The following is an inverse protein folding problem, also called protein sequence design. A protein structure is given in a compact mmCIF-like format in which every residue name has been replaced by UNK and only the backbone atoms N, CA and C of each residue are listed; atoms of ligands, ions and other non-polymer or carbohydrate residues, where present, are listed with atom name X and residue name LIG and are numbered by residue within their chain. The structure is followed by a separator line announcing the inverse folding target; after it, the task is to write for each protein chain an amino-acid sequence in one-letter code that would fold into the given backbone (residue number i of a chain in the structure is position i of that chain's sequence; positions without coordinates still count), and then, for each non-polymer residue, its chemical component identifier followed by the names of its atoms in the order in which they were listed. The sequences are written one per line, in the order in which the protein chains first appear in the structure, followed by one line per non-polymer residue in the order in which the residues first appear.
data_IF_062517643212
#
_entry.id   IF_062517643212
#
_cell.length_a   1.000
_cell.length_b   1.000
_cell.length_c   1.000
_cell.angle_alpha   90.00
_cell.angle_beta   90.00
_cell.angle_gamma   90.00
#
_symmetry.space_group_name_H-M   'P 1'
#
loop_
_entity.id
_entity.type
_entity.pdbx_description
1 polymer ?
#
# COMPACT_ATOMS: atom_id res chain seq x y z
N UNK A 1 32.19 71.43 29.22
CA UNK A 1 31.66 70.61 29.77
C UNK A 1 31.00 69.41 29.64
N UNK A 2 31.91 68.64 30.65
CA UNK A 2 32.52 67.26 30.33
C UNK A 2 31.34 66.24 31.24
N UNK A 3 30.59 65.79 30.89
CA UNK A 3 29.63 64.71 31.44
C UNK A 3 30.08 63.50 31.81
N UNK A 4 30.25 63.22 32.97
CA UNK A 4 30.65 62.16 33.93
C UNK A 4 29.29 60.86 33.65
N UNK A 5 29.46 60.22 32.44
CA UNK A 5 28.60 58.95 32.49
C UNK A 5 29.11 58.02 33.86
N UNK A 6 27.73 58.08 34.66
CA UNK A 6 28.15 57.01 35.95
C UNK A 6 27.54 55.51 35.72
N UNK A 7 28.86 54.88 35.60
CA UNK A 7 28.78 53.36 35.03
C UNK A 7 27.89 52.79 36.33
N UNK A 8 26.90 52.20 36.11
CA UNK A 8 26.18 51.40 37.88
C UNK A 8 26.86 50.32 37.21
N UNK A 9 27.46 49.35 37.86
CA UNK A 9 27.82 48.06 38.19
C UNK A 9 26.12 47.38 37.99
N UNK A 10 26.43 46.21 36.97
CA UNK A 10 25.35 45.02 36.78
C UNK A 10 25.62 44.03 38.24
N UNK A 11 24.64 44.19 38.92
CA UNK A 11 25.02 42.71 39.54
C UNK A 11 25.02 41.76 38.80
N UNK A 12 25.73 40.72 39.26
CA UNK A 12 25.92 39.06 38.60
C UNK A 12 24.48 38.44 39.62
N UNK A 13 23.47 38.56 38.15
CA UNK A 13 22.25 38.00 39.02
C UNK A 13 22.66 36.43 39.20
N UNK A 14 22.58 36.18 40.44
CA UNK A 14 22.51 34.71 41.12
C UNK A 14 21.59 33.98 40.58
N UNK A 15 21.46 32.96 39.94
CA UNK A 15 20.32 32.01 38.97
C UNK A 15 19.98 30.98 39.85
N UNK A 16 19.06 31.60 40.81
CA UNK A 16 17.96 30.77 41.56
C UNK A 16 17.10 29.86 40.45
N UNK A 17 16.95 28.53 41.09
CA UNK A 17 15.93 27.55 40.55
C UNK A 17 16.93 26.29 39.81
N UNK A 18 16.46 25.55 38.91
CA UNK A 18 16.74 24.39 38.63
C UNK A 18 16.48 24.71 36.99
N UNK A 19 17.26 24.06 36.17
CA UNK A 19 16.82 23.54 35.14
C UNK A 19 17.01 21.70 34.59
N UNK A 20 16.10 21.17 34.32
CA UNK A 20 15.89 19.55 33.58
C UNK A 20 15.94 19.13 32.83
N UNK A 21 15.97 18.27 32.12
CA UNK A 21 15.47 17.32 31.02
C UNK A 21 14.24 16.36 31.54
N UNK A 22 13.06 16.47 30.66
CA UNK A 22 11.84 16.28 30.48
C UNK A 22 11.56 15.19 29.50
N UNK A 23 10.85 14.13 29.45
CA UNK A 23 9.72 13.79 28.13
C UNK A 23 8.96 14.62 27.66
N UNK A 24 7.89 14.20 26.90
CA UNK A 24 6.98 15.53 26.30
C UNK A 24 5.76 15.92 27.48
N UNK A 25 5.34 14.81 28.39
CA UNK A 25 4.32 15.26 29.04
C UNK A 25 4.97 15.66 30.60
N UNK A 26 6.49 16.52 30.16
CA UNK A 26 6.91 17.10 31.56
C UNK A 26 7.38 15.98 32.75
N UNK A 27 7.39 15.13 32.48
CA UNK A 27 8.26 13.76 33.24
C UNK A 27 9.18 13.99 33.19
N UNK A 28 9.83 14.02 34.68
CA UNK A 28 11.73 14.25 34.61
C UNK A 28 12.14 13.08 34.20
N UNK A 29 13.12 12.82 33.30
CA UNK A 29 13.85 12.00 32.75
C UNK A 29 15.32 12.31 32.15
N UNK A 30 16.06 11.08 32.36
CA UNK A 30 17.60 11.50 32.18
C UNK A 30 17.99 10.25 31.08
N UNK A 31 17.30 9.96 30.44
CA UNK A 31 17.86 8.74 29.64
C UNK A 31 16.27 8.43 28.58
N UNK A 32 16.54 8.95 27.37
CA UNK A 32 15.27 9.11 26.42
C UNK A 32 15.70 7.84 25.06
N UNK A 33 14.81 7.53 24.50
CA UNK A 33 14.46 6.87 23.67
C UNK A 33 14.77 7.79 22.08
N UNK A 34 15.39 8.52 22.06
CA UNK A 34 15.42 9.50 20.67
C UNK A 34 15.52 10.86 21.06
N UNK A 35 16.31 11.69 20.30
CA UNK A 35 16.46 13.06 20.27
C UNK A 35 15.33 13.76 20.52
N UNK A 36 13.96 13.42 19.66
CA UNK A 36 13.21 14.22 19.20
C UNK A 36 11.99 13.99 20.72
N UNK A 37 12.42 13.61 21.81
CA UNK A 37 11.64 12.78 22.64
C UNK A 37 12.59 14.02 24.26
N UNK A 38 13.65 14.62 23.49
CA UNK A 38 13.73 15.66 25.05
C UNK A 38 13.26 16.67 24.81
N UNK A 39 13.09 17.33 26.18
CA UNK A 39 12.47 19.07 26.27
C UNK A 39 13.72 19.15 27.24
N UNK A 40 13.74 20.45 27.80
CA UNK A 40 13.86 21.73 28.73
C UNK A 40 12.96 22.08 29.82
N UNK A 41 12.95 21.94 30.68
CA UNK A 41 12.28 22.59 31.70
C UNK A 41 13.09 23.47 33.08
N UNK A 42 12.55 24.31 33.24
CA UNK A 42 13.17 25.17 34.00
C UNK A 42 12.53 25.90 34.97
N UNK A 43 12.44 26.47 36.33
CA UNK A 43 11.53 26.92 37.31
C UNK A 43 11.83 26.34 38.60
N UNK A 44 11.14 25.98 39.36
CA UNK A 44 11.10 25.49 40.99
C UNK A 44 11.37 23.92 40.56
N UNK A 45 12.33 23.43 41.07
CA UNK A 45 12.59 21.80 40.69
C UNK A 45 11.50 20.91 40.58
N UNK A 46 11.30 20.26 40.16
CA UNK A 46 10.55 18.79 40.15
C UNK A 46 10.09 18.63 41.66
N UNK A 47 10.64 18.28 43.09
CA UNK A 47 10.31 18.89 44.29
C UNK A 47 9.85 19.40 45.04
N UNK A 48 10.09 20.30 44.12
CA UNK A 48 10.09 22.02 44.71
C UNK A 48 8.41 22.11 45.35
N UNK A 49 7.86 21.52 44.21
CA UNK A 49 6.39 22.63 44.18
C UNK A 49 6.19 23.89 43.58
N UNK A 50 4.96 24.09 43.60
CA UNK A 50 5.00 25.81 42.25
C UNK A 50 5.15 26.80 42.96
N UNK A 51 5.20 26.66 44.58
CA UNK A 51 5.86 27.87 45.72
C UNK A 51 7.45 27.92 45.66
N UNK A 52 8.13 26.96 45.21
CA UNK A 52 9.67 26.77 44.98
C UNK A 52 10.09 27.94 44.37
N UNK A 53 11.46 28.51 44.71
CA UNK A 53 12.36 29.39 44.11
C UNK A 53 12.55 29.05 42.70
N UNK A 54 11.73 30.07 41.64
CA UNK A 54 12.11 29.85 39.82
C UNK A 54 12.90 30.79 39.50
N UNK A 55 13.41 30.58 38.33
CA UNK A 55 14.57 31.35 37.59
C UNK A 55 14.42 32.87 37.53
N UNK A 56 15.24 33.66 37.53
CA UNK A 56 14.97 34.70 37.61
C UNK A 56 14.45 35.27 36.05
N UNK A 57 13.62 36.15 35.98
CA UNK A 57 12.93 36.62 34.67
C UNK A 57 13.76 37.38 34.09
N UNK A 58 14.08 37.22 32.60
CA UNK A 58 15.02 37.26 31.78
C UNK A 58 14.62 36.33 30.34
N UNK A 59 15.74 36.98 29.35
CA UNK A 59 16.32 36.47 28.36
C UNK A 59 17.54 35.60 28.66
N UNK A 60 17.21 33.93 28.10
CA UNK A 60 18.36 32.75 28.26
C UNK A 60 18.90 32.69 27.08
N UNK A 61 19.57 31.93 26.58
CA UNK A 61 19.70 31.06 25.34
C UNK A 61 20.34 29.68 26.46
N UNK A 62 19.88 28.83 24.72
CA UNK A 62 20.33 27.21 25.75
C UNK A 62 21.63 26.83 24.61
N UNK A 63 22.41 25.82 24.72
CA UNK A 63 23.15 25.49 24.01
C UNK A 63 23.01 23.98 24.20
N UNK A 64 23.13 22.40 23.63
CA UNK A 64 23.81 21.13 23.56
C UNK A 64 25.33 21.21 23.50
N UNK A 65 26.22 20.57 23.95
CA UNK A 65 27.41 19.67 24.24
C UNK A 65 27.78 18.27 24.36
N UNK A 66 28.45 17.68 23.78
CA UNK A 66 29.11 16.62 24.66
C UNK A 66 29.55 16.77 25.95
N UNK A 67 29.44 15.88 26.88
CA UNK A 67 29.72 15.55 28.65
C UNK A 67 30.46 16.75 28.82
N UNK A 68 31.54 16.81 27.75
CA UNK A 68 32.82 18.04 28.20
C UNK A 68 32.32 19.67 28.38
N UNK A 69 31.48 19.68 27.12
CA UNK A 69 31.22 20.59 27.06
C UNK A 69 32.27 22.01 25.48
N UNK A 70 32.81 20.36 25.49
CA UNK A 70 34.14 21.10 24.24
C UNK A 70 33.33 21.19 22.72
N UNK A 71 32.32 20.07 22.49
CA UNK A 71 32.20 20.05 21.03
C UNK A 71 31.00 20.56 21.26
N UNK A 72 30.29 21.58 20.50
CA UNK A 72 28.95 22.05 20.43
C UNK A 72 28.57 21.05 19.29
N UNK A 73 26.71 20.55 19.96
CA UNK A 73 25.96 19.92 19.12
C UNK A 73 24.77 20.78 18.86
N UNK A 74 24.83 22.21 18.92
CA UNK A 74 23.58 22.94 18.46
C UNK A 74 24.18 23.99 17.35
N UNK A 75 23.89 23.60 16.21
CA UNK A 75 24.24 23.96 15.12
C UNK A 75 24.02 25.18 14.60
N UNK A 76 22.86 26.10 15.05
CA UNK A 76 22.30 26.55 14.93
C UNK A 76 22.58 28.18 15.75
N UNK A 77 22.15 29.70 14.67
CA UNK A 77 22.70 30.66 15.64
C UNK A 77 21.74 30.53 16.95
N UNK A 78 21.74 31.70 17.64
CA UNK A 78 21.61 31.76 19.31
C UNK A 78 20.30 32.60 18.82
N UNK A 79 19.30 32.68 17.93
CA UNK A 79 18.31 33.56 17.70
C UNK A 79 17.50 32.57 17.72
N UNK A 80 17.57 31.17 17.41
CA UNK A 80 16.91 29.95 17.42
C UNK A 80 16.55 29.11 18.77
N UNK A 81 17.83 29.97 19.69
CA UNK A 81 18.16 29.04 20.38
C UNK A 81 17.69 30.43 21.91
N UNK A 82 16.65 31.16 22.29
CA UNK A 82 16.02 31.89 23.02
C UNK A 82 15.14 32.03 24.07
N UNK A 83 15.15 31.75 24.93
CA UNK A 83 13.83 31.49 25.59
C UNK A 83 13.59 32.22 26.52
N UNK A 84 12.36 32.69 27.36
CA UNK A 84 11.72 34.04 27.78
C UNK A 84 11.52 33.49 29.30
N UNK A 85 11.72 33.84 30.38
CA UNK A 85 11.66 33.20 31.66
C UNK A 85 10.56 34.26 31.81
N UNK A 86 9.43 34.28 32.67
CA UNK A 86 8.53 35.02 33.18
C UNK A 86 7.88 34.50 34.47
N UNK A 87 8.04 35.30 35.61
CA UNK A 87 6.89 34.50 36.78
C UNK A 87 7.69 33.57 37.44
N UNK A 88 9.53 33.19 36.99
CA UNK A 88 10.24 32.39 37.19
C UNK A 88 9.66 31.15 37.10
N UNK A 89 9.32 31.03 35.55
CA UNK A 89 8.66 29.48 35.09
C UNK A 89 9.32 30.19 33.32
N UNK A 90 9.61 28.82 32.71
CA UNK A 90 10.12 29.06 31.37
C UNK A 90 8.22 29.78 30.80
N UNK A 91 8.31 30.58 30.16
CA UNK A 91 6.83 30.91 29.61
C UNK A 91 7.03 30.82 27.71
N UNK A 92 8.11 31.27 27.23
CA UNK A 92 8.32 31.33 25.73
C UNK A 92 9.57 30.77 24.83
N UNK A 93 9.79 30.15 24.02
CA UNK A 93 10.93 29.69 23.53
C UNK A 93 10.83 30.27 21.80
N UNK A 94 11.84 30.90 21.20
CA UNK A 94 11.93 31.16 19.79
C UNK A 94 12.66 30.02 18.91
N UNK A 95 12.24 29.66 17.87
CA UNK A 95 12.93 28.74 16.86
C UNK A 95 12.44 27.17 17.36
N UNK A 96 11.70 26.85 18.55
CA UNK A 96 11.74 25.88 18.96
C UNK A 96 10.23 25.04 19.61
N UNK A 97 9.75 24.50 19.64
CA UNK A 97 8.42 23.61 20.00
C UNK A 97 8.39 23.81 21.44
N UNK A 98 7.02 23.95 22.30
CA UNK A 98 7.06 24.59 23.37
C UNK A 98 5.93 23.65 23.61
N UNK A 99 5.48 22.91 25.19
CA UNK A 99 4.58 22.26 25.59
C UNK A 99 3.90 22.55 26.86
N UNK A 100 2.88 22.62 27.44
CA UNK A 100 2.54 22.84 29.00
C UNK A 100 3.30 21.93 29.59
N UNK A 101 4.34 22.33 30.80
CA UNK A 101 4.91 22.03 31.72
C UNK A 101 4.47 22.18 33.23
N UNK A 102 4.85 21.97 34.07
CA UNK A 102 4.31 22.44 35.23
C UNK A 102 4.34 23.39 35.90
N UNK A 103 3.30 23.65 37.10
CA UNK A 103 3.17 25.30 37.40
C UNK A 103 2.75 26.01 36.46
N UNK A 104 2.20 26.35 35.40
CA UNK A 104 1.75 27.26 34.35
C UNK A 104 3.03 27.28 33.17
N UNK A 105 4.09 26.47 33.70
CA UNK A 105 5.61 26.59 32.60
C UNK A 105 5.09 26.29 31.33
N UNK A 106 5.98 26.32 30.47
CA UNK A 106 6.69 25.41 28.76
C UNK A 106 7.54 24.61 29.68
N UNK A 107 7.55 23.44 28.69
CA UNK A 107 8.73 22.95 28.32
C UNK A 107 9.15 23.01 27.29
N UNK A 108 10.64 23.07 26.35
CA UNK A 108 10.81 23.49 25.13
C UNK A 108 11.64 22.04 24.28
N UNK A 109 11.49 21.80 23.30
CA UNK A 109 11.87 20.86 22.63
C UNK A 109 13.27 21.12 22.45
N UNK A 110 14.49 20.31 22.55
CA UNK A 110 15.58 20.43 21.94
C UNK A 110 16.03 19.79 21.40
N UNK A 111 15.11 19.50 20.49
CA UNK A 111 15.61 18.73 18.71
C UNK A 111 15.81 20.46 17.84
N UNK A 112 16.11 20.30 16.95
CA UNK A 112 17.16 19.25 16.35
C UNK A 112 18.49 19.75 17.36
N UNK A 113 19.81 18.59 17.44
CA UNK A 113 21.14 18.78 18.13
C UNK A 113 21.73 17.33 17.47
N UNK A 114 22.75 17.82 17.07
CA UNK A 114 24.07 16.62 16.66
C UNK A 114 24.56 15.77 17.56
N UNK A 115 24.54 14.29 17.03
CA UNK A 115 25.00 13.25 17.96
C UNK A 115 26.35 13.59 18.59
N UNK A 116 26.43 12.89 19.97
CA UNK A 116 27.50 13.51 21.05
C UNK A 116 28.68 12.80 20.51
N UNK A 117 29.75 13.11 20.38
CA UNK A 117 30.81 11.96 20.19
C UNK A 117 31.37 10.97 21.64
N UNK A 118 30.62 11.27 22.58
CA UNK A 118 30.36 10.44 23.69
C UNK A 118 30.17 9.03 23.47
N UNK A 119 30.82 7.99 23.75
CA UNK A 119 30.29 6.66 23.50
C UNK A 119 29.19 6.39 24.11
N UNK A 120 29.28 7.00 25.70
CA UNK A 120 27.99 6.53 26.42
C UNK A 120 26.44 7.13 26.12
N UNK A 121 26.84 7.79 24.98
CA UNK A 121 25.46 8.75 24.86
C UNK A 121 24.75 9.74 25.58
N UNK A 122 25.70 10.15 26.18
CA UNK A 122 25.17 11.63 26.70
C UNK A 122 25.44 12.46 26.39
N UNK A 123 25.43 14.14 26.44
CA UNK A 123 24.84 15.24 26.37
C UNK A 123 24.33 15.86 27.66
N UNK A 124 24.78 17.52 27.71
CA UNK A 124 25.00 18.26 28.12
C UNK A 124 24.39 19.71 27.53
N UNK A 125 23.15 19.82 28.60
CA UNK A 125 22.61 21.06 28.22
C UNK A 125 22.96 22.17 29.29
N UNK A 126 23.17 23.23 28.35
CA UNK A 126 23.51 24.87 29.21
C UNK A 126 22.13 25.45 28.84
N UNK A 127 22.04 26.67 30.08
CA UNK A 127 21.00 27.57 29.83
C UNK A 127 21.68 28.78 30.89
N UNK A 128 22.21 29.60 30.18
CA UNK A 128 22.32 30.92 30.42
C UNK A 128 21.49 31.89 30.43
N UNK A 129 21.46 33.53 31.52
CA UNK A 129 20.84 34.41 31.32
C UNK A 129 22.02 35.23 29.83
N UNK A 130 21.12 35.58 29.27
CA UNK A 130 21.76 36.42 27.75
C UNK A 130 22.29 37.53 28.11
N UNK A 131 22.20 38.25 29.33
CA UNK A 131 23.00 39.30 29.56
C UNK A 131 24.71 38.68 30.14
N UNK A 132 24.78 37.26 31.02
CA UNK A 132 26.02 36.52 30.86
C UNK A 132 26.56 35.71 30.21
N UNK A 133 26.13 35.87 28.92
CA UNK A 133 26.73 35.24 27.33
C UNK A 133 27.62 35.72 27.11
N UNK A 134 28.83 35.77 26.74
CA UNK A 134 29.96 36.25 26.20
C UNK A 134 30.90 35.40 25.20
N UNK A 135 30.61 35.82 23.88
CA UNK A 135 31.18 35.15 22.76
C UNK A 135 33.05 34.70 23.04
N UNK A 136 32.97 33.42 22.71
CA UNK A 136 34.29 33.14 22.71
C UNK A 136 35.11 32.93 24.31
N UNK A 137 34.23 32.74 25.29
CA UNK A 137 34.62 32.56 26.92
C UNK A 137 33.90 31.23 27.36
N UNK A 138 34.27 30.71 28.25
CA UNK A 138 33.62 29.37 28.71
C UNK A 138 33.09 28.25 27.85
N UNK A 139 32.64 27.62 27.70
CA UNK A 139 32.18 26.81 26.69
C UNK A 139 31.18 27.42 25.66
N UNK A 140 31.67 27.41 24.66
CA UNK A 140 31.09 28.43 23.20
C UNK A 140 29.80 29.83 23.73
N UNK A 141 30.39 30.06 24.47
CA UNK A 141 29.83 31.66 25.13
C UNK A 141 29.42 31.42 26.41
N UNK A 142 29.15 30.12 27.03
CA UNK A 142 28.65 29.96 27.90
C UNK A 142 29.68 30.05 29.51
N UNK A 143 29.36 30.57 29.98
CA UNK A 143 30.33 31.05 31.40
C UNK A 143 29.18 29.81 32.74
N UNK A 144 30.33 28.96 33.03
CA UNK A 144 29.93 27.44 33.93
C UNK A 144 29.88 28.46 35.20
N UNK A 145 29.73 29.24 35.38
CA UNK A 145 29.64 30.14 36.82
C UNK A 145 28.13 30.91 37.07
N UNK A 146 27.99 31.32 35.38
CA UNK A 146 26.34 32.02 35.09
C UNK A 146 25.47 31.04 34.81
N UNK A 147 25.98 29.86 34.37
CA UNK A 147 24.70 28.82 33.49
C UNK A 147 24.33 27.69 34.56
N UNK A 148 23.37 27.07 34.43
CA UNK A 148 22.77 26.28 34.72
C UNK A 148 22.66 24.74 33.47
N UNK A 149 23.08 23.91 34.19
CA UNK A 149 23.08 22.63 33.33
C UNK A 149 22.71 21.53 33.70
N UNK A 150 22.28 20.26 32.73
CA UNK A 150 21.83 19.68 33.14
C UNK A 150 22.42 18.13 32.23
N UNK A 151 22.56 17.22 32.21
CA UNK A 151 23.46 15.98 31.71
C UNK A 151 22.17 15.13 31.44
N UNK A 152 21.69 14.41 30.01
CA UNK A 152 20.71 13.57 29.76
C UNK A 152 21.19 12.31 28.59
N UNK A 153 20.92 11.14 28.32
CA UNK A 153 21.25 10.24 27.45
C UNK A 153 20.56 10.18 26.79
N UNK A 154 20.96 9.82 24.93
CA UNK A 154 19.95 9.34 24.14
C UNK A 154 20.05 7.94 23.82
N UNK A 155 19.31 7.07 23.84
CA UNK A 155 19.60 5.93 24.03
C UNK A 155 20.06 5.45 22.41
N UNK A 156 20.94 4.73 22.16
CA UNK A 156 21.31 4.72 20.77
C UNK A 156 22.59 5.54 20.12
N UNK A 157 22.63 6.22 20.77
CA UNK A 157 23.64 7.42 20.47
C UNK A 157 24.62 7.55 19.71
N UNK A 158 24.62 6.58 18.61
CA UNK A 158 24.79 6.44 17.56
C UNK A 158 24.03 7.24 16.19
N UNK A 159 24.53 7.38 15.03
CA UNK A 159 23.64 7.61 13.95
C UNK A 159 22.36 6.50 14.07
N UNK A 160 21.09 7.21 14.37
CA UNK A 160 20.39 6.30 13.49
C UNK A 160 20.82 6.17 12.46
N UNK A 161 20.97 5.09 12.23
CA UNK A 161 21.70 4.42 10.92
C UNK A 161 20.08 4.84 10.17
N UNK A 162 19.84 5.39 8.66
CA UNK A 162 18.57 5.09 8.66
C UNK A 162 18.79 4.11 7.47
N UNK A 163 17.18 3.44 7.30
CA UNK A 163 17.11 2.02 6.61
C UNK A 163 16.17 2.96 5.05
N UNK A 164 17.24 2.47 4.08
CA UNK A 164 16.81 2.39 2.82
C UNK A 164 15.50 1.54 2.28
N UNK A 165 14.68 1.67 2.32
CA UNK A 165 13.99 1.48 2.07
C UNK A 165 13.83 1.79 -0.12
N UNK A 166 13.55 0.69 -0.79
CA UNK A 166 13.51 1.03 -2.29
C UNK A 166 12.81 0.30 -3.15
N UNK A 167 12.67 0.32 -4.49
CA UNK A 167 12.20 -0.58 -5.38
C UNK A 167 11.74 0.18 -6.65
N UNK A 168 11.34 -0.52 -7.10
CA UNK A 168 10.60 0.06 -9.11
C UNK A 168 9.21 -0.66 -8.52
N UNK A 169 8.61 -0.32 -9.42
CA UNK A 169 6.95 -0.10 -10.15
C UNK A 169 6.97 -0.62 -11.19
N UNK A 170 6.52 -1.35 -11.76
CA UNK A 170 6.82 -1.74 -12.93
C UNK A 170 5.39 -3.20 -13.24
N UNK A 171 5.32 -2.88 -15.18
CA UNK A 171 4.62 -3.37 -15.74
C UNK A 171 5.16 -4.95 -16.16
N UNK A 172 4.98 -5.63 -15.28
CA UNK A 172 4.98 -7.23 -15.03
C UNK A 172 4.39 -8.29 -16.09
N UNK A 173 4.61 -7.83 -17.66
CA UNK A 173 4.32 -8.72 -18.93
C UNK A 173 4.44 -9.83 -18.93
N UNK A 174 5.49 -10.59 -17.87
CA UNK A 174 6.13 -11.93 -17.99
C UNK A 174 5.00 -12.38 -16.89
N UNK A 175 4.32 -12.22 -15.74
CA UNK A 175 3.85 -12.41 -14.68
C UNK A 175 4.81 -13.29 -13.74
N UNK A 176 5.65 -12.99 -13.45
CA UNK A 176 6.97 -13.62 -12.91
C UNK A 176 6.60 -12.95 -11.46
N UNK A 177 6.45 -11.65 -10.99
CA UNK A 177 6.69 -11.11 -10.36
C UNK A 177 8.07 -10.50 -9.81
N UNK A 178 9.21 -10.43 -10.87
CA UNK A 178 9.88 -9.86 -10.78
C UNK A 178 10.53 -9.30 -11.86
N UNK A 179 11.10 -7.47 -11.97
CA UNK A 179 11.69 -7.18 -12.78
C UNK A 179 12.78 -7.55 -13.73
N UNK A 180 12.21 -7.85 -14.92
CA UNK A 180 13.21 -8.04 -15.91
C UNK A 180 12.95 -7.28 -16.58
N UNK A 181 14.72 -7.04 -17.59
CA UNK A 181 15.12 -6.11 -18.55
C UNK A 181 14.01 -5.45 -20.06
N UNK A 182 13.29 -6.58 -20.28
CA UNK A 182 12.37 -6.53 -21.27
C UNK A 182 10.77 -5.66 -20.82
N UNK A 183 10.76 -5.46 -19.27
CA UNK A 183 9.58 -4.67 -18.58
C UNK A 183 9.39 -3.27 -18.74
N UNK A 184 8.49 -2.77 -18.22
CA UNK A 184 8.53 -1.47 -18.82
C UNK A 184 8.65 -0.56 -17.65
N UNK A 185 9.15 0.09 -16.73
CA UNK A 185 8.88 1.05 -15.51
C UNK A 185 7.46 1.88 -15.71
N UNK A 186 6.86 2.19 -14.22
CA UNK A 186 5.44 2.54 -14.13
C UNK A 186 6.14 3.56 -13.51
N UNK A 187 5.69 5.50 -14.05
CA UNK A 187 6.72 6.49 -13.47
C UNK A 187 5.25 7.12 -13.11
N UNK A 188 5.47 8.24 -11.87
CA UNK A 188 3.92 8.64 -11.43
C UNK A 188 3.34 7.85 -10.40
N UNK A 189 3.91 6.59 -9.99
CA UNK A 189 2.78 5.93 -9.67
C UNK A 189 3.00 6.29 -7.88
N UNK A 190 1.75 5.95 -7.19
CA UNK A 190 1.59 6.00 -5.96
C UNK A 190 2.35 5.15 -4.95
N UNK A 191 3.10 5.37 -4.07
CA UNK A 191 3.59 4.52 -3.24
C UNK A 191 3.56 5.08 -1.89
N UNK A 192 2.93 4.31 -0.86
CA UNK A 192 2.59 4.42 1.05
C UNK A 192 3.25 3.73 1.59
N UNK A 193 3.89 4.91 2.55
CA UNK A 193 4.78 3.82 3.67
C UNK A 193 3.84 4.26 4.95
N UNK A 194 3.49 3.56 5.48
CA UNK A 194 2.51 3.21 6.93
C UNK A 194 3.89 2.52 8.36
N UNK A 195 3.77 4.27 9.33
CA UNK A 195 4.56 3.57 10.18
C UNK A 195 3.47 4.06 11.20
N UNK A 196 3.35 2.79 11.73
CA UNK A 196 2.44 3.04 12.89
C UNK A 196 1.04 4.03 12.96
N UNK A 197 0.59 4.31 11.56
CA UNK A 197 -0.91 5.25 11.36
C UNK A 197 -0.32 6.43 10.71
N UNK A 198 1.26 6.95 11.09
CA UNK A 198 1.61 7.34 10.28
C UNK A 198 1.87 7.33 8.76
N UNK A 199 1.23 8.10 7.62
CA UNK A 199 1.43 7.79 6.23
C UNK A 199 2.50 8.72 5.76
N UNK A 200 3.22 8.12 4.92
CA UNK A 200 4.41 8.72 4.20
C UNK A 200 4.11 8.59 2.30
N UNK A 201 4.09 9.59 1.81
CA UNK A 201 3.42 9.12 0.12
C UNK A 201 4.80 9.63 -1.08
N UNK A 202 5.38 8.75 -1.26
CA UNK A 202 6.08 9.65 -2.76
C UNK A 202 5.68 8.93 -3.81
N UNK A 203 6.12 9.36 -5.17
CA UNK A 203 5.59 8.86 -6.49
C UNK A 203 6.70 7.94 -7.20
N UNK A 204 6.74 7.61 -7.82
CA UNK A 204 7.80 6.86 -8.39
C UNK A 204 8.53 8.06 -9.98
N UNK A 205 9.46 7.43 -10.22
CA UNK A 205 10.20 8.44 -11.00
C UNK A 205 10.22 7.72 -12.32
N UNK A 206 10.77 8.36 -13.84
CA UNK A 206 10.62 8.14 -15.16
C UNK A 206 10.80 6.86 -15.22
N UNK A 207 12.18 5.91 -13.72
CA UNK A 207 12.69 4.77 -14.05
C UNK A 207 11.58 4.07 -13.28
N UNK A 208 10.70 4.35 -13.20
CA UNK A 208 9.37 3.52 -11.89
C UNK A 208 9.95 3.21 -10.77
N UNK A 209 11.13 3.82 -10.11
CA UNK A 209 11.64 3.75 -8.56
C UNK A 209 11.31 4.70 -7.69
N UNK A 210 10.92 4.20 -6.50
CA UNK A 210 10.70 4.79 -5.75
C UNK A 210 11.66 4.69 -4.08
N UNK A 211 11.55 5.69 -3.20
CA UNK A 211 12.13 5.11 -2.07
C UNK A 211 11.42 6.00 -0.96
N UNK A 212 11.80 5.70 0.17
CA UNK A 212 11.75 6.14 1.64
C UNK A 212 13.14 5.75 2.52
N UNK A 213 13.20 6.53 3.25
CA UNK A 213 14.16 6.59 4.11
C UNK A 213 13.53 7.00 5.68
N UNK A 214 13.44 5.91 6.36
CA UNK A 214 13.20 5.86 8.22
C UNK A 214 14.46 5.45 8.60
N UNK A 215 14.10 5.90 10.06
CA UNK A 215 15.11 5.71 10.83
C UNK A 215 15.45 4.04 10.80
N UNK A 216 16.81 3.44 11.19
CA UNK A 216 16.69 2.20 11.75
C UNK A 216 16.38 1.69 12.65
N UNK A 217 15.16 1.97 13.25
CA UNK A 217 14.99 1.68 14.87
C UNK A 217 14.08 0.07 15.24
N UNK A 218 14.11 -0.66 14.70
CA UNK A 218 13.47 -1.91 14.28
C UNK A 218 12.02 -2.07 13.88
N UNK A 219 11.44 -0.80 14.14
CA UNK A 219 9.77 -0.55 13.87
C UNK A 219 9.31 -1.47 12.46
N UNK A 220 8.37 -1.85 12.61
CA UNK A 220 7.34 -2.18 11.41
C UNK A 220 6.80 -1.44 10.45
N UNK A 221 7.45 -1.49 9.61
CA UNK A 221 6.35 -0.40 8.73
C UNK A 221 5.59 -1.02 7.27
N UNK A 222 4.44 -0.83 6.69
CA UNK A 222 3.88 -1.18 5.89
C UNK A 222 3.82 -0.34 4.48
N UNK A 223 4.23 -0.80 3.66
CA UNK A 223 4.59 -0.24 1.80
C UNK A 223 3.09 -0.72 0.94
N UNK A 224 2.56 0.05 0.58
CA UNK A 224 1.50 -0.07 -0.17
C UNK A 224 2.02 0.49 -1.34
N UNK A 225 1.68 -0.01 -2.55
CA UNK A 225 1.61 0.42 -4.35
C UNK A 225 0.35 0.61 -4.26
N UNK A 226 0.03 1.90 -4.83
CA UNK A 226 -1.38 2.21 -5.21
C UNK A 226 -1.37 2.93 -6.50
N UNK A 227 -2.60 1.85 -7.14
CA UNK A 227 -3.10 2.23 -8.80
C UNK A 227 -3.85 3.03 -8.46
N UNK A 228 -3.36 3.55 -9.88
CA UNK A 228 -4.15 5.26 -10.75
C UNK A 228 -5.50 4.87 -10.78
N UNK A 229 -6.20 5.19 -10.01
CA UNK A 229 -8.16 4.92 -10.52
C UNK A 229 -8.16 4.95 -11.98
N UNK A 230 -8.85 4.42 -12.52
CA UNK A 230 -9.72 4.43 -13.98
C UNK A 230 -10.24 5.35 -14.40
N UNK A 231 -10.41 5.84 -15.69
CA UNK A 231 -10.04 7.42 -16.01
C UNK A 231 -9.59 8.67 -15.65
N UNK A 232 -8.95 8.82 -14.52
CA UNK A 232 -7.85 10.20 -14.59
C UNK A 232 -6.25 10.03 -15.45
N UNK A 233 -5.99 8.75 -15.71
CA UNK A 233 -4.45 8.56 -16.66
C UNK A 233 -4.94 6.91 -17.12
N UNK A 234 -6.16 6.55 -17.36
CA UNK A 234 -6.37 5.08 -18.36
C UNK A 234 -8.05 4.94 -19.03
N UNK A 235 -7.96 3.98 -19.91
CA UNK A 235 -8.51 4.01 -20.51
C UNK A 235 -9.91 3.69 -19.34
N UNK A 236 -11.16 4.17 -20.08
CA UNK A 236 -12.81 3.95 -19.33
C UNK A 236 -12.54 2.58 -19.38
N UNK A 237 -13.28 1.66 -18.55
CA UNK A 237 -13.18 0.69 -18.09
C UNK A 237 -12.01 0.05 -17.72
N UNK A 238 -10.53 0.43 -18.13
CA UNK A 238 -9.27 0.10 -17.34
C UNK A 238 -9.39 -0.43 -16.44
N UNK A 239 -8.48 -1.89 -16.16
CA UNK A 239 -8.35 -2.13 -14.44
C UNK A 239 -6.66 -2.25 -14.65
N UNK A 240 -6.08 -2.23 -13.00
CA UNK A 240 -5.08 -2.53 -12.50
C UNK A 240 -4.99 -4.04 -11.77
N UNK A 241 -3.79 -4.73 -11.88
CA UNK A 241 -3.98 -5.85 -11.01
C UNK A 241 -2.65 -6.00 -10.61
N UNK A 242 -2.06 -5.92 -9.37
CA UNK A 242 -0.84 -6.55 -8.82
C UNK A 242 -1.01 -7.74 -8.91
N UNK A 243 0.80 -8.41 -9.63
CA UNK A 243 1.20 -9.71 -9.62
C UNK A 243 2.55 -9.71 -8.71
N UNK A 244 2.81 -8.65 -7.99
CA UNK A 244 3.70 -9.13 -6.86
C UNK A 244 2.67 -8.72 -5.24
N UNK A 245 2.71 -9.28 -4.33
CA UNK A 245 2.18 -9.63 -2.88
C UNK A 245 2.60 -7.58 -2.89
N UNK A 246 1.15 -7.26 -2.32
CA UNK A 246 0.95 -5.79 -2.09
C UNK A 246 -0.39 -6.00 -1.04
N UNK A 247 -0.07 -5.06 0.30
CA UNK A 247 1.03 -4.41 1.17
C UNK A 247 2.15 -5.29 1.56
N UNK A 248 2.84 -4.59 1.47
CA UNK A 248 4.37 -5.64 2.44
C UNK A 248 4.86 -5.31 3.40
N UNK A 249 4.87 -6.01 4.09
CA UNK A 249 5.64 -5.64 5.48
C UNK A 249 7.46 -5.48 5.49
N UNK A 250 7.33 -4.87 6.24
CA UNK A 250 9.38 -4.48 6.27
C UNK A 250 9.72 -3.83 7.71
N UNK A 251 10.46 -4.62 8.64
CA UNK A 251 11.05 -4.55 9.41
C UNK A 251 12.18 -3.44 9.50
N UNK A 252 12.14 -2.52 9.95
CA UNK A 252 13.24 -0.61 9.30
C UNK A 252 14.77 -1.70 10.91
N UNK A 253 15.36 -2.39 10.40
CA UNK A 253 16.48 -3.27 11.03
C UNK A 253 17.64 -3.54 10.49
N UNK A 254 17.48 -3.14 9.15
CA UNK A 254 18.75 -3.38 8.41
C UNK A 254 19.40 -2.32 7.29
N UNK A 255 20.14 -2.06 7.14
CA UNK A 255 20.35 -0.94 6.32
C UNK A 255 19.87 -0.18 4.77
N UNK A 256 19.40 -1.59 4.21
CA UNK A 256 18.07 -1.63 3.23
C UNK A 256 17.39 -2.73 2.90
N UNK A 257 16.49 -2.40 2.32
CA UNK A 257 15.00 -3.45 2.06
C UNK A 257 14.72 -3.02 0.17
N UNK A 258 15.03 -3.90 -0.52
CA UNK A 258 14.55 -3.77 -1.94
C UNK A 258 12.64 -4.55 -2.08
N UNK A 259 12.27 -3.71 -2.39
CA UNK A 259 10.76 -4.29 -2.57
C UNK A 259 9.69 -3.58 -4.27
N UNK A 260 9.88 -4.74 -4.58
CA UNK A 260 9.24 -4.26 -6.11
C UNK A 260 8.02 -4.35 -6.62
N UNK A 261 7.23 -3.74 -6.87
CA UNK A 261 5.79 -4.51 -7.40
C UNK A 261 5.57 -4.45 -8.88
N UNK A 262 5.21 -5.44 -9.50
CA UNK A 262 5.04 -5.23 -10.56
C UNK A 262 3.29 -5.36 -11.12
N UNK A 263 2.58 -5.14 -11.83
CA UNK A 263 1.86 -4.92 -12.20
C UNK A 263 1.31 -5.05 -13.68
N UNK A 264 -0.39 -5.50 -13.82
CA UNK A 264 -0.69 -5.65 -15.04
C UNK A 264 -1.92 -4.56 -15.43
N UNK A 265 -2.20 -4.34 -16.31
CA UNK A 265 -3.26 -3.54 -16.80
C UNK A 265 -4.05 -4.43 -17.87
N UNK A 266 -5.22 -4.40 -17.55
CA UNK A 266 -6.56 -5.44 -18.01
C UNK A 266 -7.52 -3.75 -18.77
N UNK A 267 -8.27 -4.53 -20.23
CA UNK A 267 -9.10 -3.60 -20.77
C UNK A 267 -10.14 -4.11 -21.03
N UNK A 268 -11.01 -3.83 -20.68
CA UNK A 268 -12.52 -4.11 -21.48
C UNK A 268 -13.01 -3.99 -23.12
N UNK A 269 -12.98 -5.38 -23.49
CA UNK A 269 -13.03 -5.17 -24.88
C UNK A 269 -14.26 -5.54 -25.12
N UNK A 270 -15.30 -4.22 -24.97
CA UNK A 270 -16.81 -4.67 -25.52
C UNK A 270 -16.66 -5.73 -26.92
N UNK A 271 -17.58 -6.61 -27.11
CA UNK A 271 -17.65 -7.58 -28.44
C UNK A 271 -16.88 -8.49 -29.15
N UNK A 272 -15.69 -8.79 -28.08
CA UNK A 272 -14.75 -9.42 -27.89
C UNK A 272 -15.20 -11.02 -28.02
N UNK A 273 -15.81 -11.22 -27.14
CA UNK A 273 -16.56 -12.42 -27.14
C UNK A 273 -18.05 -12.78 -28.38
N UNK A 274 -18.01 -13.92 -28.85
CA UNK A 274 -19.49 -14.45 -30.11
C UNK A 274 -20.62 -15.15 -29.00
N UNK A 275 -21.77 -14.39 -29.52
CA UNK A 275 -22.84 -14.85 -28.52
C UNK A 275 -23.10 -16.46 -29.38
N UNK A 276 -23.55 -16.64 -28.09
CA UNK A 276 -24.44 -18.42 -28.96
C UNK A 276 -25.40 -18.11 -30.58
N UNK A 277 -25.72 -16.93 -30.60
CA UNK A 277 -26.47 -16.63 -31.78
C UNK A 277 -25.55 -16.38 -33.05
N UNK A 278 -24.57 -16.07 -32.72
CA UNK A 278 -23.06 -15.49 -33.74
C UNK A 278 -22.99 -17.24 -33.95
N UNK A 279 -22.78 -18.25 -33.18
CA UNK A 279 -22.20 -19.27 -33.51
C UNK A 279 -22.86 -20.50 -34.49
N UNK A 280 -24.39 -19.65 -34.16
CA UNK A 280 -25.49 -20.76 -34.40
C UNK A 280 -25.44 -19.76 -36.17
N UNK A 281 -25.37 -18.82 -36.84
CA UNK A 281 -25.82 -18.31 -37.95
C UNK A 281 -24.85 -17.60 -38.85
N UNK A 282 -23.78 -17.62 -38.05
CA UNK A 282 -22.34 -16.90 -38.95
C UNK A 282 -20.87 -17.52 -38.77
N UNK A 283 -20.93 -18.89 -37.26
CA UNK A 283 -19.98 -19.15 -37.17
C UNK A 283 -19.10 -20.32 -38.14
N UNK A 284 -20.00 -20.47 -38.64
CA UNK A 284 -19.32 -21.95 -39.54
C UNK A 284 -17.96 -21.67 -40.03
N UNK A 285 -17.99 -21.01 -41.01
CA UNK A 285 -16.38 -20.40 -41.35
C UNK A 285 -15.27 -20.33 -40.37
N UNK A 286 -15.59 -19.66 -39.34
CA UNK A 286 -14.30 -19.47 -37.91
C UNK A 286 -14.15 -20.77 -37.79
N UNK A 287 -15.76 -21.83 -37.33
CA UNK A 287 -15.06 -23.49 -37.15
C UNK A 287 -14.24 -23.76 -37.94
N UNK A 288 -14.85 -24.15 -39.53
CA UNK A 288 -14.12 -24.83 -40.14
C UNK A 288 -12.91 -24.09 -40.23
N UNK A 289 -12.28 -23.06 -40.20
CA UNK A 289 -10.90 -22.43 -40.09
C UNK A 289 -10.31 -22.55 -39.10
N UNK A 290 -10.76 -23.19 -37.67
CA UNK A 290 -10.15 -24.04 -36.16
C UNK A 290 -10.24 -25.55 -36.35
N UNK A 291 -10.98 -26.25 -38.04
CA UNK A 291 -10.64 -27.73 -37.53
C UNK A 291 -9.97 -28.74 -37.34
N UNK A 292 -8.28 -27.69 -38.00
CA UNK A 292 -7.40 -28.00 -38.07
C UNK A 292 -6.39 -28.10 -36.74
N UNK A 293 -7.23 -27.43 -35.74
CA UNK A 293 -6.64 -27.46 -34.56
C UNK A 293 -6.26 -28.80 -33.88
N UNK A 294 -5.57 -28.31 -32.98
CA UNK A 294 -5.17 -29.65 -32.00
C UNK A 294 -5.51 -29.20 -30.35
N UNK A 295 -6.44 -29.68 -30.26
CA UNK A 295 -7.33 -30.48 -30.13
C UNK A 295 -8.18 -29.50 -30.88
N UNK A 296 -9.18 -30.34 -32.11
CA UNK A 296 -9.81 -30.44 -32.66
C UNK A 296 -11.45 -29.47 -32.09
N UNK A 297 -12.51 -28.83 -32.18
CA UNK A 297 -13.41 -28.31 -31.87
C UNK A 297 -14.73 -29.76 -31.70
N UNK A 298 -14.32 -30.59 -32.12
CA UNK A 298 -15.15 -31.95 -32.00
C UNK A 298 -14.59 -32.18 -30.48
N UNK A 299 -13.56 -32.67 -30.30
CA UNK A 299 -13.06 -33.73 -29.25
C UNK A 299 -12.69 -32.68 -28.15
N UNK A 300 -12.54 -30.67 -28.15
CA UNK A 300 -13.16 -29.99 -27.02
C UNK A 300 -14.33 -30.08 -26.67
N UNK A 301 -15.53 -30.11 -27.28
CA UNK A 301 -16.95 -29.86 -27.14
C UNK A 301 -17.15 -31.61 -26.68
N UNK A 302 -16.87 -31.91 -27.39
CA UNK A 302 -17.07 -33.55 -26.51
C UNK A 302 -16.84 -33.86 -24.97
N UNK A 303 -15.53 -33.05 -24.75
CA UNK A 303 -14.82 -33.16 -23.25
C UNK A 303 -15.60 -32.22 -22.41
N UNK A 304 -16.54 -31.84 -22.56
CA UNK A 304 -17.09 -30.81 -21.90
C UNK A 304 -18.44 -30.84 -21.22
N UNK A 305 -18.91 -32.49 -21.27
CA UNK A 305 -19.99 -33.03 -20.16
C UNK A 305 -21.31 -32.27 -20.59
N UNK A 306 -21.58 -31.85 -22.06
CA UNK A 306 -22.37 -30.65 -22.75
C UNK A 306 -24.12 -31.17 -22.15
N UNK A 307 -25.10 -30.76 -21.71
CA UNK A 307 -25.82 -32.12 -21.46
C UNK A 307 -27.12 -30.94 -22.37
N UNK A 308 -28.30 -32.05 -22.93
CA UNK A 308 -29.31 -32.09 -23.65
C UNK A 308 -30.32 -31.71 -23.15
N UNK A 309 -31.53 -31.43 -24.16
CA UNK A 309 -33.11 -31.24 -23.42
C UNK A 309 -34.15 -32.12 -22.74
N UNK A 310 -33.49 -33.38 -22.63
CA UNK A 310 -34.45 -34.21 -22.44
C UNK A 310 -34.88 -34.19 -21.29
N UNK A 311 -36.77 -34.00 -21.45
CA UNK A 311 -37.70 -33.92 -20.52
C UNK A 311 -38.37 -35.34 -19.88
N UNK A 312 -37.78 -36.92 -20.92
CA UNK A 312 -38.90 -37.75 -20.22
C UNK A 312 -38.38 -38.98 -19.41
N UNK A 313 -39.54 -39.31 -18.23
CA UNK A 313 -39.22 -39.82 -17.27
C UNK A 313 -38.71 -41.24 -17.78
N UNK A 314 -37.99 -41.72 -18.32
CA UNK A 314 -37.29 -42.52 -19.01
C UNK A 314 -35.92 -43.15 -17.90
N UNK A 315 -36.22 -43.86 -16.80
CA UNK A 315 -35.28 -44.22 -15.88
C UNK A 315 -33.40 -44.76 -16.70
N UNK A 316 -34.03 -45.48 -17.54
CA UNK A 316 -32.65 -45.93 -18.30
C UNK A 316 -31.95 -44.82 -19.33
N UNK A 317 -32.45 -43.84 -19.74
CA UNK A 317 -32.06 -42.81 -20.50
C UNK A 317 -31.22 -41.56 -20.06
N UNK A 318 -31.45 -41.34 -18.19
CA UNK A 318 -31.14 -40.34 -17.33
C UNK A 318 -29.58 -41.14 -17.25
N UNK A 319 -29.19 -41.67 -17.66
CA UNK A 319 -27.77 -42.45 -17.93
C UNK A 319 -26.61 -41.66 -18.66
N UNK A 320 -27.24 -41.25 -19.75
CA UNK A 320 -25.88 -40.09 -20.46
C UNK A 320 -27.29 -39.26 -21.10
N UNK A 321 -27.06 -38.04 -20.75
CA UNK A 321 -27.86 -37.07 -21.56
C UNK A 321 -26.91 -35.87 -22.00
N UNK A 322 -25.90 -36.70 -22.83
CA UNK A 322 -24.67 -35.88 -23.03
C UNK A 322 -25.00 -35.19 -24.69
N UNK A 323 -24.23 -34.02 -25.19
CA UNK A 323 -24.29 -33.60 -26.41
C UNK A 323 -22.99 -33.95 -26.83
N UNK A 324 -22.74 -35.14 -27.79
CA UNK A 324 -21.65 -35.16 -28.74
C UNK A 324 -21.66 -35.17 -29.79
N UNK A 325 -20.56 -34.14 -31.07
CA UNK A 325 -20.75 -34.18 -31.93
C UNK A 325 -19.71 -35.68 -32.56
N UNK A 326 -20.28 -36.08 -33.71
CA UNK A 326 -19.96 -36.89 -33.89
C UNK A 326 -18.59 -36.70 -34.94
N UNK A 327 -17.16 -37.26 -34.35
CA UNK A 327 -16.05 -36.99 -35.02
C UNK A 327 -15.76 -37.36 -36.33
N UNK A 328 -16.58 -38.98 -36.84
CA UNK A 328 -16.55 -38.57 -38.46
C UNK A 328 -17.48 -38.29 -39.33
N UNK A 329 -18.02 -37.28 -38.72
CA UNK A 329 -19.06 -37.16 -40.13
C UNK A 329 -18.51 -35.65 -40.34
N UNK A 330 -19.43 -35.53 -42.02
CA UNK A 330 -18.74 -34.57 -42.94
C UNK A 330 -18.92 -33.06 -41.74
N UNK A 331 -17.39 -32.29 -42.23
CA UNK A 331 -17.97 -30.77 -40.95
C UNK A 331 -19.40 -30.09 -41.08
N UNK A 332 -19.66 -29.95 -42.58
CA UNK A 332 -21.26 -29.37 -42.67
C UNK A 332 -22.38 -30.01 -41.65
N UNK A 333 -22.14 -31.58 -41.49
CA UNK A 333 -23.34 -32.38 -41.11
C UNK A 333 -22.92 -31.79 -39.05
N UNK A 334 -21.84 -32.36 -38.88
CA UNK A 334 -21.37 -32.00 -37.86
C UNK A 334 -21.73 -30.39 -37.01
N UNK A 335 -21.35 -29.77 -37.93
CA UNK A 335 -21.27 -28.34 -37.63
C UNK A 335 -23.62 -28.24 -37.73
N UNK A 336 -23.84 -28.20 -38.55
CA UNK A 336 -25.39 -28.13 -38.29
C UNK A 336 -26.13 -29.14 -36.91
N UNK A 337 -25.51 -29.54 -36.32
CA UNK A 337 -26.26 -30.44 -35.22
C UNK A 337 -25.34 -29.63 -34.26
N UNK A 338 -24.35 -29.19 -33.94
CA UNK A 338 -23.66 -28.31 -32.84
C UNK A 338 -24.99 -26.68 -33.31
N UNK A 339 -24.77 -26.21 -34.18
CA UNK A 339 -25.75 -24.99 -34.88
C UNK A 339 -26.81 -24.86 -33.96
N UNK A 340 -27.55 -26.41 -34.83
CA UNK A 340 -29.12 -26.82 -33.86
C UNK A 340 -28.75 -26.36 -32.00
N UNK A 341 -27.91 -27.22 -32.17
CA UNK A 341 -27.86 -27.45 -30.45
C UNK A 341 -27.80 -26.14 -29.68
N UNK A 342 -26.63 -25.12 -29.74
CA UNK A 342 -26.47 -23.92 -29.48
C UNK A 342 -28.23 -22.97 -29.42
N UNK A 343 -28.90 -23.09 -30.26
CA UNK A 343 -30.05 -22.31 -30.12
C UNK A 343 -31.51 -22.53 -29.58
N UNK A 344 -31.79 -24.60 -29.77
CA UNK A 344 -32.91 -25.32 -28.90
C UNK A 344 -33.23 -24.41 -27.85
N UNK A 345 -34.17 -24.20 -27.26
CA UNK A 345 -34.79 -23.97 -25.91
C UNK A 345 -35.88 -24.32 -25.39
N UNK A 346 -35.45 -25.32 -24.23
CA UNK A 346 -36.53 -26.02 -23.27
C UNK A 346 -36.46 -25.11 -22.28
N UNK A 347 -37.79 -24.50 -22.17
CA UNK A 347 -37.60 -23.78 -20.83
C UNK A 347 -37.59 -24.88 -19.29
N UNK A 348 -36.84 -24.44 -18.52
CA UNK A 348 -36.36 -24.87 -17.22
C UNK A 348 -35.50 -25.88 -17.17
N UNK A 349 -34.59 -26.31 -18.41
CA UNK A 349 -33.60 -27.29 -17.80
C UNK A 349 -32.37 -26.47 -17.87
N UNK A 350 -31.83 -26.20 -16.62
CA UNK A 350 -31.01 -25.15 -16.57
C UNK A 350 -29.53 -25.59 -17.07
N UNK A 351 -29.13 -26.59 -16.73
CA UNK A 351 -27.78 -27.95 -17.27
C UNK A 351 -27.80 -27.14 -18.80
N UNK A 352 -28.62 -27.71 -19.15
CA UNK A 352 -28.73 -27.56 -21.22
C UNK A 352 -28.22 -26.19 -20.96
N UNK A 353 -29.33 -25.34 -20.94
CA UNK A 353 -29.05 -23.75 -20.78
C UNK A 353 -27.55 -23.40 -20.53
N UNK A 354 -26.95 -23.75 -19.46
CA UNK A 354 -25.46 -23.05 -19.09
C UNK A 354 -24.68 -23.99 -20.44
N UNK A 355 -25.02 -25.24 -20.78
CA UNK A 355 -23.59 -26.11 -21.89
C UNK A 355 -23.95 -25.41 -22.98
N UNK A 356 -25.27 -24.70 -23.50
CA UNK A 356 -25.07 -23.59 -24.58
C UNK A 356 -24.48 -22.60 -24.46
N UNK A 357 -24.54 -22.16 -23.55
CA UNK A 357 -23.33 -20.95 -22.97
C UNK A 357 -22.15 -20.85 -23.23
N UNK A 358 -21.87 -22.74 -22.22
CA UNK A 358 -20.99 -22.60 -22.19
C UNK A 358 -19.32 -23.14 -23.14
N UNK A 359 -20.82 -23.94 -24.01
CA UNK A 359 -19.60 -24.43 -25.49
C UNK A 359 -19.46 -23.18 -26.42
N UNK A 360 -20.66 -22.34 -27.06
CA UNK A 360 -20.45 -20.70 -27.16
C UNK A 360 -18.64 -19.94 -26.62
N UNK A 361 -19.23 -20.81 -25.28
CA UNK A 361 -17.44 -19.82 -24.85
C UNK A 361 -16.17 -20.74 -25.13
N UNK A 362 -16.48 -21.51 -25.00
CA UNK A 362 -15.34 -22.48 -25.73
C UNK A 362 -14.70 -22.57 -26.98
N UNK A 363 -16.27 -22.42 -28.09
CA UNK A 363 -16.05 -22.00 -29.20
C UNK A 363 -15.09 -20.26 -29.51
N UNK A 364 -15.69 -19.70 -28.81
CA UNK A 364 -14.97 -17.95 -28.77
C UNK A 364 -13.40 -18.35 -28.35
N UNK A 365 -13.16 -19.19 -27.14
CA UNK A 365 -11.72 -20.01 -26.83
C UNK A 365 -10.97 -20.42 -27.63
N UNK A 366 -11.56 -21.62 -28.44
CA UNK A 366 -10.93 -22.34 -29.68
C UNK A 366 -10.46 -21.49 -31.06
N UNK A 367 -11.77 -20.84 -31.54
CA UNK A 367 -11.84 -20.86 -32.84
C UNK A 367 -11.95 -19.02 -33.40
N UNK A 368 -12.32 -18.46 -31.89
CA UNK A 368 -12.85 -16.80 -32.14
C UNK A 368 -12.18 -16.16 -31.82
N UNK A 369 -12.08 -14.86 -31.05
CA UNK A 369 -11.41 -13.96 -30.83
C UNK A 369 -10.46 -14.01 -29.31
N UNK A 370 -11.13 -15.20 -28.35
CA UNK A 370 -10.45 -15.22 -27.11
C UNK A 370 -9.45 -16.17 -27.07
N UNK A 371 -8.65 -16.43 -28.45
CA UNK A 371 -7.71 -17.02 -28.37
C UNK A 371 -6.15 -16.84 -27.06
N UNK A 372 -6.84 -15.44 -27.22
CA UNK A 372 -5.47 -14.54 -25.99
C UNK A 372 -6.23 -14.88 -24.44
N UNK A 373 -4.85 -14.62 -23.43
CA UNK A 373 -5.37 -14.48 -21.95
C UNK A 373 -6.63 -13.79 -21.67
N UNK A 374 -7.41 -14.00 -20.65
CA UNK A 374 -8.66 -13.53 -20.55
C UNK A 374 -9.19 -14.15 -19.55
N UNK A 375 -9.79 -12.27 -19.00
CA UNK A 375 -10.25 -12.44 -17.80
C UNK A 375 -11.83 -11.74 -17.48
N UNK A 376 -12.41 -12.41 -16.62
CA UNK A 376 -13.41 -12.31 -16.28
C UNK A 376 -14.31 -11.78 -14.95
N UNK A 377 -14.23 -10.28 -15.19
CA UNK A 377 -15.30 -10.07 -14.18
C UNK A 377 -16.28 -10.15 -13.62
N UNK A 378 -16.71 -11.35 -12.92
CA UNK A 378 -18.07 -12.58 -13.05
C UNK A 378 -18.74 -11.47 -12.26
N UNK A 379 -18.64 -10.70 -11.13
CA UNK A 379 -20.00 -10.06 -10.34
C UNK A 379 -19.68 -8.25 -10.39
N UNK A 380 -19.20 -7.87 -11.43
CA UNK A 380 -18.78 -6.64 -11.72
C UNK A 380 -18.55 -5.59 -10.58
N UNK A 381 -17.33 -6.56 -9.33
CA UNK A 381 -16.81 -6.48 -8.20
C UNK A 381 -15.77 -5.96 -8.60
N UNK A 382 -14.98 -5.84 -9.51
CA UNK A 382 -13.63 -5.36 -9.65
C UNK A 382 -12.25 -6.60 -9.48
N UNK A 383 -13.19 -7.97 -9.22
CA UNK A 383 -12.18 -9.00 -9.16
C UNK A 383 -12.45 -10.27 -10.56
N UNK A 384 -11.04 -10.06 -10.99
CA UNK A 384 -10.84 -10.83 -12.41
C UNK A 384 -10.14 -12.21 -12.13
N UNK A 385 -11.19 -13.53 -12.72
CA UNK A 385 -10.82 -14.40 -12.79
C UNK A 385 -10.22 -15.22 -14.31
N UNK A 386 -9.84 -15.58 -14.61
CA UNK A 386 -8.89 -16.57 -15.35
C UNK A 386 -9.98 -17.36 -16.27
N UNK A 387 -10.32 -17.10 -17.51
CA UNK A 387 -11.26 -18.22 -18.24
C UNK A 387 -11.26 -19.77 -18.08
N UNK A 388 -9.68 -19.93 -17.56
CA UNK A 388 -9.77 -21.31 -17.52
C UNK A 388 -10.25 -21.42 -16.04
N UNK A 389 -10.04 -20.89 -15.16
CA UNK A 389 -10.58 -21.43 -13.87
C UNK A 389 -12.00 -21.50 -14.13
N UNK A 390 -12.80 -20.72 -14.59
CA UNK A 390 -14.05 -20.52 -14.95
C UNK A 390 -14.70 -21.60 -15.48
N UNK A 391 -13.74 -21.99 -16.70
CA UNK A 391 -14.20 -23.17 -17.59
C UNK A 391 -14.08 -24.46 -16.70
N UNK A 392 -13.28 -24.61 -15.70
CA UNK A 392 -12.96 -26.21 -14.66
C UNK A 392 -13.87 -25.80 -13.86
N UNK A 393 -14.55 -25.17 -13.00
CA UNK A 393 -15.77 -25.34 -12.25
C UNK A 393 -17.10 -25.34 -13.28
N UNK A 394 -16.96 -24.88 -14.50
CA UNK A 394 -18.05 -25.02 -15.13
C UNK A 394 -18.52 -26.68 -15.73
N UNK A 395 -16.83 -27.20 -15.99
CA UNK A 395 -16.94 -28.56 -16.54
C UNK A 395 -17.08 -29.36 -15.36
N UNK A 396 -16.38 -29.23 -13.86
CA UNK A 396 -16.86 -30.02 -12.73
C UNK A 396 -18.31 -30.07 -12.67
N UNK A 397 -19.11 -29.06 -12.95
CA UNK A 397 -20.89 -28.84 -12.39
C UNK A 397 -21.19 -29.72 -13.88
N UNK A 398 -21.01 -29.61 -14.78
CA UNK A 398 -21.58 -30.25 -15.80
C UNK A 398 -21.61 -31.87 -15.78
N UNK A 399 -20.17 -32.40 -15.85
CA UNK A 399 -20.24 -33.46 -15.76
C UNK A 399 -20.28 -34.29 -14.22
N UNK A 400 -20.78 -33.87 -13.00
CA UNK A 400 -21.61 -34.08 -12.17
C UNK A 400 -22.66 -34.91 -12.78
N UNK A 401 -23.24 -36.36 -12.46
CA UNK A 401 -24.43 -36.68 -13.03
C UNK A 401 -25.82 -36.34 -12.60
N UNK A 402 -25.88 -35.55 -11.20
CA UNK A 402 -26.92 -34.85 -10.62
C UNK A 402 -27.29 -34.06 -11.89
N UNK A 403 -26.24 -33.41 -12.48
CA UNK A 403 -26.73 -32.03 -13.99
C UNK A 403 -27.80 -32.48 -14.38
N UNK A 404 -27.72 -33.90 -15.00
CA UNK A 404 -28.93 -34.38 -15.82
C UNK A 404 -30.57 -33.99 -14.95
N UNK A 405 -30.46 -33.76 -13.71
CA UNK A 405 -31.65 -33.80 -13.09
C UNK A 405 -32.38 -32.07 -12.57
N UNK A 406 -32.02 -31.31 -13.90
CA UNK A 406 -32.16 -30.00 -13.45
C UNK A 406 -33.12 -28.95 -14.00
N UNK A 407 -34.61 -29.78 -14.47
CA UNK A 407 -35.36 -29.68 -14.33
C UNK A 407 -36.52 -28.88 -13.95
N UNK A 408 -37.65 -28.37 -13.77
CA UNK A 408 -38.38 -28.45 -12.37
C UNK A 408 -38.94 -29.23 -12.06
N UNK A 409 -38.51 -28.98 -10.57
CA UNK A 409 -39.37 -30.48 -9.68
C UNK A 409 -38.29 -31.50 -9.64
N UNK A 410 -37.16 -31.58 -10.30
CA UNK A 410 -36.28 -32.14 -10.14
C UNK A 410 -35.06 -31.81 -8.83
N UNK A 411 -33.57 -32.10 -9.13
CA UNK A 411 -32.77 -32.07 -8.23
C UNK A 411 -32.31 -30.42 -7.71
N UNK A 412 -33.83 -30.06 -6.88
CA UNK A 412 -33.60 -28.51 -6.59
C UNK A 412 -32.30 -27.80 -6.49
N UNK A 413 -31.64 -28.61 -4.98
CA UNK A 413 -30.21 -28.30 -4.62
C UNK A 413 -29.31 -28.17 -5.73
N UNK A 414 -29.04 -29.16 -6.48
CA UNK A 414 -28.29 -28.88 -8.21
C UNK A 414 -28.85 -27.59 -8.91
N UNK A 415 -30.05 -27.41 -8.81
CA UNK A 415 -30.81 -26.33 -9.95
C UNK A 415 -30.37 -24.88 -9.80
N UNK A 416 -30.44 -24.63 -7.99
CA UNK A 416 -29.67 -23.50 -7.51
C UNK A 416 -28.06 -23.07 -7.75
N UNK A 417 -27.38 -24.40 -7.86
CA UNK A 417 -25.94 -24.53 -7.55
C UNK A 417 -26.20 -23.72 -9.63
N UNK A 418 -26.32 -24.36 -10.90
CA UNK A 418 -26.42 -24.46 -11.68
C UNK A 418 -26.53 -22.88 -12.50
N UNK A 419 -28.30 -22.51 -11.71
CA UNK A 419 -28.51 -21.03 -11.32
C UNK A 419 -27.42 -19.71 -11.50
N UNK A 420 -26.64 -20.15 -9.98
CA UNK A 420 -25.60 -18.92 -9.95
C UNK A 420 -24.49 -18.94 -11.13
N UNK A 421 -23.73 -19.96 -11.51
CA UNK A 421 -23.47 -20.58 -12.45
C UNK A 421 -23.82 -19.50 -14.42
N UNK A 422 -24.74 -19.87 -14.07
CA UNK A 422 -25.65 -19.76 -15.72
C UNK A 422 -25.30 -17.78 -15.93
N UNK A 423 -25.95 -17.46 -14.83
CA UNK A 423 -25.67 -15.99 -14.54
C UNK A 423 -24.65 -14.94 -15.10
N UNK A 424 -23.60 -15.84 -14.66
CA UNK A 424 -21.95 -15.71 -14.92
C UNK A 424 -22.14 -15.90 -16.38
N UNK A 425 -22.39 -16.58 -17.09
CA UNK A 425 -21.95 -17.37 -18.43
C UNK A 425 -23.04 -16.11 -19.53
N UNK A 426 -24.07 -15.55 -18.76
CA UNK A 426 -24.93 -14.53 -19.92
C UNK A 426 -24.45 -13.50 -19.80
N UNK A 427 -23.19 -12.84 -18.90
CA UNK A 427 -23.02 -11.44 -19.68
C UNK A 427 -21.83 -11.75 -20.10
N UNK A 428 -21.35 -13.12 -20.11
CA UNK A 428 -20.27 -12.74 -21.36
C UNK A 428 -20.49 -13.05 -22.86
N UNK A 429 -21.44 -13.73 -22.73
CA UNK A 429 -22.07 -14.01 -24.15
C UNK A 429 -22.62 -13.16 -24.72
N UNK A 430 -23.13 -12.12 -23.85
CA UNK A 430 -24.25 -11.27 -24.55
C UNK A 430 -23.64 -9.74 -25.61
N UNK A 431 -22.77 -9.02 -24.21
CA UNK A 431 -21.99 -8.11 -25.28
C UNK A 431 -20.66 -8.01 -24.82
N UNK A 432 -20.38 -8.77 -23.59
CA UNK A 432 -18.30 -8.93 -23.72
C UNK A 432 -18.07 -8.19 -22.61
N UNK A 433 -19.00 -7.42 -22.18
CA UNK A 433 -18.90 -5.83 -21.26
C UNK A 433 -18.32 -6.49 -19.73
N UNK A 434 -18.27 -7.83 -19.34
CA UNK A 434 -17.09 -8.20 -18.47
C UNK A 434 -16.05 -9.21 -19.32
N UNK A 435 -15.73 -8.49 -20.54
CA UNK A 435 -14.55 -9.41 -20.67
C UNK A 435 -13.49 -8.23 -20.48
N UNK A 436 -12.16 -8.69 -20.15
CA UNK A 436 -11.11 -8.53 -19.76
C UNK A 436 -9.74 -9.19 -20.64
N UNK A 437 -9.25 -8.20 -21.19
CA UNK A 437 -8.01 -8.42 -21.80
C UNK A 437 -6.13 -7.99 -21.45
N UNK A 438 -5.52 -8.97 -21.52
CA UNK A 438 -4.40 -7.97 -20.67
C UNK A 438 -3.78 -7.33 -21.75
N UNK A 439 -3.47 -5.81 -21.61
CA UNK A 439 -3.19 -4.97 -22.63
C UNK A 439 -1.78 -4.97 -22.78
N UNK A 440 -1.14 -5.09 -24.25
CA UNK A 440 0.10 -5.22 -24.10
C UNK A 440 1.32 -4.30 -23.36
N UNK A 441 0.87 -3.13 -23.39
CA UNK A 441 1.25 -1.84 -23.05
C UNK A 441 0.64 -1.48 -22.37
N UNK A 442 1.15 -0.66 -20.89
CA UNK A 442 0.99 -0.02 -20.05
C UNK A 442 -0.05 1.35 -20.78
N UNK A 443 -1.11 2.05 -19.97
CA UNK A 443 -1.58 3.38 -20.58
C UNK A 443 -0.46 4.46 -20.36
#
# INVERSE_FOLDING_TARGET
MLILAVLCPAALAQVNGAVYTTDRHAEVDNVFGGKNKVYLAGGPGPNAGCSGNGLADGMYFFQITDPSGSTLLTPESLALRTITVLGGVIDSAAGRNTRSGPCGSRIVQLHPFDTTPSESGEYKVWFTPAASYVPGAGSHGFLSSASKTDNFKVRGGAPAEDTLIRGKVFYDIIQNGIWDPSELPLPGWEVQLDSGGVIMTTFTDADGIYQFIPEMDGTTHVITSIAPAPGFVGIEGGRWWATTMNPVSVVADVPEHVVDFGNLFFINTPGFARSKGYWHNQGEDEVLACDTASPNWRTVLNGLCLRTTITEEDPLLQAVTLFLVDENAPFSEAYAQLSNYLVDSVLGVLAYNLSSQYAAANLNRLCGALQVPTFIDRNNDDVLLQFEEMAAQTLGLLCNPRSAFTAPGQDEEWRQVIMGCLSEWDFMNSDGGSIFTRSPFPP
#
